data_IF_160124912250
#
_entry.id   IF_160124912250
#
_cell.length_a   1.000
_cell.length_b   1.000
_cell.length_c   1.000
_cell.angle_alpha   90.00
_cell.angle_beta   90.00
_cell.angle_gamma   90.00
#
_symmetry.space_group_name_H-M   'P 1'
#
loop_
_entity.id
_entity.type
_entity.pdbx_description
1 polymer ?
#
# COMPACT_ATOMS: atom_id res chain seq x y z
N UNK A 1 6.43 8.05 -3.81
CA UNK A 1 7.26 6.70 -4.23
C UNK A 1 8.49 7.49 -4.73
N UNK A 2 8.24 8.13 -5.87
CA UNK A 2 9.62 8.69 -7.03
C UNK A 2 10.46 9.34 -6.65
N UNK A 3 9.94 10.33 -5.25
CA UNK A 3 10.77 11.31 -4.07
C UNK A 3 11.74 10.93 -3.27
N UNK A 4 11.36 9.46 -3.25
CA UNK A 4 12.31 8.49 -1.53
C UNK A 4 13.59 8.48 -2.18
N UNK A 5 14.42 8.60 -1.14
CA UNK A 5 15.72 8.01 -0.94
C UNK A 5 16.01 6.58 -0.24
N UNK A 6 14.88 6.44 0.11
CA UNK A 6 14.52 5.03 1.11
C UNK A 6 13.25 3.73 0.63
N UNK A 7 13.29 2.89 0.29
CA UNK A 7 11.94 2.09 0.37
C UNK A 7 12.22 0.76 1.18
N UNK A 8 11.59 0.91 2.13
CA UNK A 8 10.92 -0.16 3.02
C UNK A 8 9.73 -1.18 2.31
N UNK A 9 9.75 -1.91 1.86
CA UNK A 9 9.23 -2.93 1.27
C UNK A 9 8.82 -4.31 2.16
N UNK A 10 7.97 -4.45 2.92
CA UNK A 10 7.51 -5.44 3.43
C UNK A 10 6.13 -6.62 3.02
N UNK A 11 7.03 -7.84 2.50
CA UNK A 11 5.94 -8.42 2.39
C UNK A 11 4.86 -8.12 0.48
N UNK A 12 5.78 -6.91 0.26
CA UNK A 12 5.55 -6.53 -1.25
C UNK A 12 6.04 -7.17 -2.56
N UNK A 13 5.43 -7.98 -3.62
CA UNK A 13 5.80 -7.84 -4.64
C UNK A 13 5.73 -6.91 -5.39
N UNK A 14 7.14 -6.78 -6.65
CA UNK A 14 7.26 -5.37 -7.19
C UNK A 14 6.31 -5.78 -8.83
N UNK A 15 5.06 -6.31 -8.51
CA UNK A 15 4.10 -6.58 -9.86
C UNK A 15 4.19 -4.99 -10.72
N UNK A 16 3.77 -5.54 -12.37
CA UNK A 16 3.90 -4.24 -13.18
C UNK A 16 3.25 -2.86 -12.55
N UNK A 17 1.86 -3.85 -12.32
CA UNK A 17 1.16 -2.61 -12.01
C UNK A 17 1.15 -1.27 -10.91
N UNK A 18 2.47 -1.81 -10.44
CA UNK A 18 2.70 -1.03 -9.21
C UNK A 18 3.96 -0.12 -9.45
N UNK A 19 5.02 -0.88 -10.51
CA UNK A 19 6.66 -0.62 -10.72
C UNK A 19 6.52 0.18 -12.48
N UNK A 20 5.21 -0.30 -13.18
CA UNK A 20 5.24 0.38 -14.27
C UNK A 20 6.60 -0.01 -15.27
N UNK A 21 7.01 0.85 -15.48
CA UNK A 21 8.53 0.51 -16.30
C UNK A 21 9.81 0.65 -14.91
N UNK A 22 10.02 -0.38 -14.53
CA UNK A 22 11.14 -1.06 -13.39
C UNK A 22 12.36 -0.21 -13.62
N UNK A 23 12.77 0.21 -14.37
CA UNK A 23 13.94 0.97 -14.77
C UNK A 23 14.10 2.76 -14.31
N UNK A 24 12.32 3.14 -13.85
CA UNK A 24 12.05 4.72 -14.15
C UNK A 24 11.67 4.06 -12.58
N UNK A 25 11.40 3.31 -12.07
CA UNK A 25 10.48 2.76 -10.62
C UNK A 25 11.95 3.21 -9.21
N UNK A 26 11.73 4.25 -8.81
CA UNK A 26 12.56 5.45 -7.86
C UNK A 26 14.23 4.96 -8.67
N UNK A 27 14.11 5.37 -9.00
CA UNK A 27 16.19 5.32 -10.01
C UNK A 27 17.23 5.55 -8.82
N UNK A 28 17.03 6.43 -7.99
CA UNK A 28 17.92 7.27 -6.73
C UNK A 28 17.51 6.31 -5.47
N UNK A 29 16.37 5.37 -5.53
CA UNK A 29 16.10 4.66 -3.61
C UNK A 29 16.92 3.79 -3.65
N UNK A 30 17.26 3.28 -2.62
CA UNK A 30 17.62 2.25 -1.43
C UNK A 30 16.14 1.59 -1.11
N UNK A 31 16.55 0.34 -1.94
CA UNK A 31 15.41 -0.57 -1.81
C UNK A 31 15.77 -1.66 -0.54
N UNK A 32 15.05 -1.96 0.72
CA UNK A 32 14.96 -2.56 1.70
C UNK A 32 13.56 -3.64 0.99
N UNK A 33 14.03 -4.75 1.41
CA UNK A 33 12.82 -6.01 1.12
C UNK A 33 12.88 -6.82 1.77
N UNK A 34 11.31 -7.07 2.93
CA UNK A 34 11.52 -8.00 3.50
C UNK A 34 10.04 -8.84 2.80
N UNK A 35 10.42 -10.27 2.38
CA UNK A 35 9.78 -11.12 2.09
C UNK A 35 10.21 -13.19 2.77
N UNK A 36 8.96 -13.18 2.63
CA UNK A 36 9.32 -14.93 3.35
C UNK A 36 9.72 -15.91 2.32
N UNK A 37 9.54 -15.41 0.69
CA UNK A 37 9.32 -15.99 -0.42
C UNK A 37 10.73 -15.55 -0.83
N UNK A 38 11.78 -16.69 -1.21
CA UNK A 38 13.31 -16.31 -1.75
C UNK A 38 13.24 -15.14 -3.12
N UNK A 39 14.06 -14.44 -3.50
CA UNK A 39 13.33 -13.17 -4.39
C UNK A 39 13.26 -14.21 -5.66
N UNK A 40 12.74 -13.99 -6.18
CA UNK A 40 12.13 -13.76 -7.80
C UNK A 40 12.02 -12.81 -7.81
N UNK A 41 13.27 -11.85 -7.97
CA UNK A 41 13.29 -10.44 -8.18
C UNK A 41 13.85 -10.21 -9.69
N UNK A 42 13.19 -9.91 -10.67
CA UNK A 42 13.46 -9.79 -12.28
C UNK A 42 14.61 -8.76 -12.24
N UNK A 43 15.22 -9.80 -12.93
CA UNK A 43 17.28 -9.33 -13.15
C UNK A 43 17.25 -7.93 -13.30
N UNK A 44 16.19 -7.20 -13.69
CA UNK A 44 16.07 -5.54 -14.14
C UNK A 44 16.22 -4.96 -12.59
N UNK A 45 15.58 -5.03 -11.13
CA UNK A 45 15.93 -4.64 -10.04
C UNK A 45 17.49 -5.03 -9.59
N UNK A 46 18.74 -4.62 -9.82
CA UNK A 46 20.03 -5.07 -9.15
C UNK A 46 20.06 -3.99 -8.01
N UNK A 47 19.09 -4.76 -7.35
CA UNK A 47 19.79 -3.95 -5.60
C UNK A 47 21.38 -3.44 -5.75
N UNK A 48 21.21 -2.56 -5.30
CA UNK A 48 22.93 -2.58 -4.91
C UNK A 48 22.87 -3.01 -3.51
N UNK A 49 24.02 -4.63 -3.73
CA UNK A 49 24.26 -5.16 -2.79
C UNK A 49 24.93 -4.58 -1.72
N UNK A 50 24.63 -3.19 -1.07
CA UNK A 50 25.07 -2.53 -0.10
C UNK A 50 24.78 -3.52 1.58
N UNK A 51 26.01 -4.57 1.97
CA UNK A 51 25.77 -4.92 2.73
C UNK A 51 24.77 -4.55 4.19
N UNK A 52 23.76 -4.87 4.22
CA UNK A 52 22.53 -4.54 5.67
C UNK A 52 21.50 -5.91 5.38
N UNK A 53 21.37 -6.53 6.25
CA UNK A 53 20.71 -7.98 6.87
C UNK A 53 19.24 -7.96 5.42
N UNK A 54 20.08 -9.17 4.82
CA UNK A 54 19.05 -9.67 4.13
C UNK A 54 18.15 -10.91 4.72
N UNK A 55 17.07 -9.75 5.23
CA UNK A 55 16.00 -10.55 6.48
C UNK A 55 14.96 -11.38 5.63
N UNK A 56 15.15 -12.99 5.31
CA UNK A 56 14.03 -13.65 4.88
C UNK A 56 13.01 -14.41 5.40
N UNK A 57 13.31 -13.71 6.60
CA UNK A 57 12.27 -14.34 7.59
C UNK A 57 10.86 -13.40 7.65
N UNK A 58 9.71 -13.64 7.54
CA UNK A 58 8.53 -12.86 8.35
C UNK A 58 8.75 -12.67 9.86
N UNK A 59 8.97 -14.09 10.28
CA UNK A 59 8.50 -14.27 11.57
C UNK A 59 9.85 -13.53 12.84
N UNK A 60 10.86 -14.04 11.86
CA UNK A 60 12.37 -12.64 12.37
C UNK A 60 11.94 -11.04 12.03
N UNK A 61 11.40 -10.96 11.15
CA UNK A 61 11.16 -9.43 11.61
C UNK A 61 9.97 -9.24 12.70
N UNK A 62 8.77 -10.11 12.81
CA UNK A 62 7.98 -9.84 13.71
C UNK A 62 8.97 -10.26 15.00
N UNK A 63 9.32 -11.01 15.35
CA UNK A 63 10.23 -10.78 16.42
C UNK A 63 11.54 -9.54 16.14
N UNK A 64 12.42 -8.87 15.47
CA UNK A 64 12.44 -7.81 14.91
C UNK A 64 12.42 -6.59 15.40
N UNK A 65 10.93 -6.70 14.97
CA UNK A 65 9.95 -5.62 15.76
C UNK A 65 9.77 -5.59 17.13
N UNK A 66 9.38 -6.75 17.76
CA UNK A 66 9.39 -7.36 19.14
C UNK A 66 10.47 -7.67 20.08
N UNK A 67 11.51 -7.39 19.49
CA UNK A 67 13.08 -7.91 20.68
C UNK A 67 13.72 -6.07 20.10
N UNK A 68 13.47 -5.05 18.97
CA UNK A 68 13.63 -3.77 19.12
C UNK A 68 14.27 -3.25 20.70
N UNK A 69 12.91 -3.84 21.79
CA UNK A 69 13.53 -3.26 22.59
C UNK A 69 14.29 -3.50 23.49
N UNK A 70 15.55 -4.31 22.92
CA UNK A 70 16.34 -4.57 23.74
C UNK A 70 18.05 -4.12 22.78
N UNK A 71 18.34 -3.73 21.74
CA UNK A 71 19.25 -3.16 21.08
C UNK A 71 19.02 -1.85 20.82
N UNK A 72 20.25 -1.04 22.05
CA UNK A 72 21.00 -0.03 21.98
C UNK A 72 20.59 1.31 21.00
N UNK A 73 20.32 2.42 21.46
CA UNK A 73 20.38 4.19 20.75
C UNK A 73 20.68 4.23 19.25
N UNK A 74 20.14 3.60 18.88
CA UNK A 74 20.03 3.29 17.30
C UNK A 74 19.71 5.22 17.06
N UNK A 75 20.26 6.04 16.53
CA UNK A 75 20.14 7.67 16.78
C UNK A 75 18.52 7.41 15.52
N UNK A 76 17.56 7.80 15.75
CA UNK A 76 16.18 7.74 15.55
C UNK A 76 16.66 8.98 14.20
N UNK A 77 16.21 9.03 12.94
CA UNK A 77 16.13 10.34 11.54
C UNK A 77 16.34 11.48 12.60
N UNK A 78 16.69 12.36 12.48
CA UNK A 78 16.66 14.10 12.89
C UNK A 78 14.90 14.08 12.66
N UNK A 79 14.97 14.22 13.53
CA UNK A 79 13.02 15.17 13.69
C UNK A 79 13.19 16.08 12.29
N UNK A 80 13.45 17.31 12.80
CA UNK A 80 13.53 18.16 11.57
C UNK A 80 13.54 17.81 10.04
N UNK A 81 14.58 16.96 9.51
CA UNK A 81 14.41 16.24 8.44
C UNK A 81 12.94 15.61 7.76
N UNK A 82 12.60 14.59 9.25
CA UNK A 82 11.41 14.05 9.18
C UNK A 82 10.37 15.08 8.95
N UNK A 83 10.12 16.04 9.88
CA UNK A 83 8.90 16.86 9.41
C UNK A 83 9.06 17.85 8.37
N UNK A 84 10.32 18.16 7.58
CA UNK A 84 10.33 18.88 6.44
C UNK A 84 9.64 17.84 4.96
N UNK A 85 10.23 16.30 5.37
CA UNK A 85 9.47 15.39 4.18
C UNK A 85 8.26 15.54 4.88
N UNK A 86 7.58 14.82 5.43
CA UNK A 86 6.26 15.25 6.06
C UNK A 86 5.78 16.56 5.51
N UNK A 87 6.40 17.53 5.90
CA UNK A 87 5.65 18.78 5.30
C UNK A 87 5.53 18.80 3.99
N UNK A 88 6.78 18.16 2.95
CA UNK A 88 6.73 18.13 1.54
C UNK A 88 5.60 16.94 1.14
N UNK A 89 5.27 15.50 1.92
CA UNK A 89 4.07 14.98 1.45
C UNK A 89 3.13 15.52 1.33
N UNK A 90 2.88 16.43 2.76
CA UNK A 90 1.32 16.89 2.84
C UNK A 90 1.09 17.90 2.02
N UNK A 91 2.11 18.37 1.44
CA UNK A 91 1.69 19.27 0.02
C UNK A 91 1.29 19.17 -0.86
N UNK A 92 1.76 17.94 -1.19
CA UNK A 92 0.98 17.01 -2.18
C UNK A 92 -0.11 16.13 -1.93
N UNK A 93 -0.99 15.50 -0.86
CA UNK A 93 -1.70 15.65 -0.09
C UNK A 93 -3.32 16.27 -0.38
N UNK A 94 -2.75 17.68 -0.39
CA UNK A 94 -3.61 18.93 -0.37
C UNK A 94 -3.77 19.19 -1.82
N UNK A 95 -2.47 19.51 -2.69
CA UNK A 95 -2.83 19.52 -3.68
C UNK A 95 -3.11 18.19 -5.15
N UNK A 96 -3.27 17.10 -4.41
CA UNK A 96 -3.50 15.86 -5.88
C UNK A 96 -4.10 14.93 -5.07
N UNK A 97 -4.43 14.84 -3.40
CA UNK A 97 -4.83 13.83 -2.27
C UNK A 97 -6.06 14.03 -2.77
N UNK A 98 -7.22 12.15 -3.23
CA UNK A 98 -8.45 12.00 -2.59
C UNK A 98 -9.12 12.33 -1.75
N UNK A 99 -8.39 12.44 -0.72
CA UNK A 99 -8.89 13.00 0.13
C UNK A 99 -8.77 14.37 0.76
N UNK A 100 -8.95 14.93 0.54
CA UNK A 100 -8.15 16.97 0.38
C UNK A 100 -9.25 17.40 -0.25
N UNK A 101 -9.49 16.73 -1.19
CA UNK A 101 -11.08 17.94 -2.04
C UNK A 101 -11.17 16.76 -3.31
N UNK A 102 -12.97 17.57 -3.82
CA UNK A 102 -13.53 16.39 -4.70
C UNK A 102 -12.63 16.06 -5.60
N UNK A 103 -11.96 14.80 -6.32
CA UNK A 103 -11.55 14.95 -7.61
C UNK A 103 -12.21 14.34 -8.43
N UNK A 104 -13.56 14.34 -8.51
CA UNK A 104 -15.06 14.05 -9.58
C UNK A 104 -16.03 15.10 -9.70
N UNK A 105 -16.33 15.15 -10.80
CA UNK A 105 -17.22 16.32 -11.12
C UNK A 105 -18.87 16.06 -10.51
N UNK A 106 -19.78 16.72 -10.05
CA UNK A 106 -20.88 16.85 -9.68
C UNK A 106 -21.44 16.72 -11.20
N UNK A 107 -22.54 15.88 -10.46
CA UNK A 107 -23.62 15.01 -11.08
C UNK A 107 -25.30 14.89 -10.52
N UNK A 108 -25.93 14.81 -11.20
CA UNK A 108 -27.88 14.88 -10.69
C UNK A 108 -27.44 13.33 -10.54
N UNK A 109 -26.66 12.23 -11.35
CA UNK A 109 -26.69 10.91 -10.90
C UNK A 109 -26.43 10.70 -9.74
N UNK A 110 -25.89 9.33 -9.07
CA UNK A 110 -25.32 8.62 -7.98
C UNK A 110 -24.36 8.76 -8.46
N UNK A 111 -22.80 9.29 -8.05
CA UNK A 111 -21.50 9.09 -8.55
C UNK A 111 -21.13 7.90 -7.54
N UNK A 112 -20.25 6.87 -8.76
CA UNK A 112 -19.74 5.69 -8.19
C UNK A 112 -19.08 5.87 -6.65
N UNK A 113 -18.22 6.28 -6.55
CA UNK A 113 -17.48 7.32 -5.42
C UNK A 113 -18.24 8.06 -4.32
N UNK A 114 -19.20 8.57 -4.44
CA UNK A 114 -20.45 9.10 -3.31
C UNK A 114 -21.01 7.86 -2.59
N UNK A 115 -21.27 6.88 -3.63
CA UNK A 115 -21.57 5.87 -2.94
C UNK A 115 -20.89 4.72 -2.11
N UNK A 116 -19.39 4.69 -2.66
CA UNK A 116 -18.83 4.15 -1.50
C UNK A 116 -18.20 5.02 -0.31
N UNK A 117 -18.24 6.08 -0.22
CA UNK A 117 -18.20 7.10 1.03
C UNK A 117 -19.53 6.56 2.01
N UNK A 118 -20.47 6.49 1.10
CA UNK A 118 -21.59 6.42 1.83
C UNK A 118 -22.10 5.47 2.97
N UNK A 119 -21.56 4.07 2.10
CA UNK A 119 -21.28 2.67 2.32
C UNK A 119 -20.22 2.80 3.72
N UNK A 120 -19.15 3.58 3.41
CA UNK A 120 -18.30 3.57 4.60
C UNK A 120 -18.57 3.97 6.00
N UNK A 121 -19.30 5.40 5.68
CA UNK A 121 -20.19 6.44 6.80
C UNK A 121 -21.18 5.16 7.53
N UNK A 122 -21.78 4.52 6.41
CA UNK A 122 -23.06 3.68 7.44
C UNK A 122 -22.49 2.33 8.12
N UNK A 123 -21.37 2.45 7.41
CA UNK A 123 -20.35 0.60 8.26
C UNK A 123 -19.75 1.07 9.15
N UNK A 124 -19.30 2.59 9.47
CA UNK A 124 -18.48 2.70 9.88
C UNK A 124 -16.77 2.66 9.96
N UNK A 125 -16.41 2.05 8.59
CA UNK A 125 -15.32 1.13 8.13
C UNK A 125 -15.32 -0.21 8.80
N UNK A 126 -15.97 -0.34 9.50
CA UNK A 126 -15.71 -1.94 9.98
C UNK A 126 -16.25 -3.43 8.65
N UNK A 127 -16.93 -3.02 7.83
CA UNK A 127 -17.60 -4.08 7.08
C UNK A 127 -16.54 -4.92 6.61
N UNK A 128 -16.57 -5.72 6.43
CA UNK A 128 -15.81 -6.99 5.39
C UNK A 128 -16.24 -6.68 4.03
N UNK A 129 -15.44 -6.12 3.27
CA UNK A 129 -15.79 -5.32 1.66
C UNK A 129 -14.63 -6.59 0.46
N UNK A 130 -16.11 -7.10 -0.31
CA UNK A 130 -15.67 -7.68 -1.43
C UNK A 130 -16.11 -7.32 -2.71
N UNK A 131 -15.37 -7.00 -3.29
CA UNK A 131 -15.33 -6.51 -4.89
C UNK A 131 -14.98 -8.12 -6.25
N UNK A 132 -15.92 -7.29 -6.97
CA UNK A 132 -15.97 -8.15 -8.43
C UNK A 132 -14.73 -7.21 -8.73
N UNK A 133 -13.90 -7.81 -10.27
CA UNK A 133 -13.08 -6.72 -11.06
C UNK A 133 -13.64 -5.44 -11.94
N UNK A 134 -13.19 -4.52 -11.69
CA UNK A 134 -13.39 -3.71 -12.93
C UNK A 134 -13.21 -2.18 -12.32
N UNK A 135 -14.05 -1.05 -12.54
CA UNK A 135 -13.66 0.72 -12.11
C UNK A 135 -14.36 0.32 -10.78
N UNK A 136 -15.60 -0.01 -10.15
CA UNK A 136 -15.70 -0.27 -8.89
C UNK A 136 -15.22 -0.62 -7.81
N UNK A 137 -13.92 -1.88 -8.59
CA UNK A 137 -12.98 -2.69 -7.63
C UNK A 137 -11.86 -1.26 -6.68
N UNK A 138 -11.71 -0.76 -8.29
CA UNK A 138 -10.82 0.60 -7.78
C UNK A 138 -11.89 2.21 -7.03
N UNK A 139 -12.93 1.60 -7.33
CA UNK A 139 -13.51 3.18 -6.11
C UNK A 139 -13.52 2.29 -4.79
N UNK A 140 -13.79 1.15 -4.44
CA UNK A 140 -13.94 0.26 -3.56
C UNK A 140 -12.63 0.50 -2.79
N UNK A 141 -11.21 0.34 -3.39
CA UNK A 141 -9.63 0.20 -2.79
C UNK A 141 -9.77 1.72 -2.47
N UNK A 142 -9.96 2.70 -3.40
CA UNK A 142 -9.96 4.23 -3.40
C UNK A 142 -10.44 4.81 -1.89
N UNK A 143 -11.48 4.70 -2.10
CA UNK A 143 -12.99 5.41 -1.10
C UNK A 143 -13.34 4.55 0.15
N UNK A 144 -13.23 3.79 0.14
CA UNK A 144 -13.37 2.91 1.43
C UNK A 144 -12.09 2.49 2.53
N UNK A 145 -12.47 3.26 3.54
CA UNK A 145 -10.79 3.45 4.30
C UNK A 145 -10.81 1.49 5.41
N UNK A 146 -10.23 0.78 4.84
CA UNK A 146 -10.14 -0.25 6.14
C UNK A 146 -8.64 -0.27 6.80
N UNK A 147 -9.34 -0.03 8.09
CA UNK A 147 -8.66 -0.02 9.75
C UNK A 147 -8.18 -1.07 10.10
N UNK A 148 -8.47 -2.57 9.68
CA UNK A 148 -7.41 -4.17 9.83
C UNK A 148 -7.43 -4.63 8.97
N UNK A 149 -6.38 -5.58 8.74
CA UNK A 149 -6.06 -6.62 7.59
C UNK A 149 -7.09 -7.23 7.30
N UNK A 150 -7.51 -8.04 6.43
CA UNK A 150 -8.53 -9.12 5.73
C UNK A 150 -9.37 -8.34 5.75
N UNK A 151 -9.66 -7.19 5.78
CA UNK A 151 -11.15 -6.77 5.98
C UNK A 151 -11.79 -6.07 4.00
N UNK A 152 -10.70 -6.16 3.06
CA UNK A 152 -10.70 -6.04 1.72
C UNK A 152 -10.14 -7.38 1.02
N UNK A 153 -11.08 -7.80 0.60
CA UNK A 153 -11.11 -9.31 0.09
C UNK A 153 -11.61 -8.91 -1.55
N UNK A 154 -10.73 -9.08 -2.54
CA UNK A 154 -10.73 -9.04 -3.82
C UNK A 154 -9.72 -10.45 -4.98
N UNK A 155 -10.12 -10.18 -5.88
CA UNK A 155 -9.20 -10.75 -7.10
C UNK A 155 -7.99 -9.60 -7.72
N UNK A 156 -6.66 -9.71 -7.04
CA UNK A 156 -5.83 -8.33 -7.45
C UNK A 156 -5.14 -9.29 -8.49
N UNK A 157 -4.16 -10.53 -8.04
CA UNK A 157 -3.20 -10.69 -9.07
C UNK A 157 -3.88 -11.22 -10.44
N UNK A 158 -5.03 -12.30 -10.34
CA UNK A 158 -5.19 -12.62 -11.63
C UNK A 158 -6.60 -12.10 -12.16
N UNK A 159 -7.21 -11.18 -11.49
CA UNK A 159 -8.18 -10.50 -11.74
C UNK A 159 -9.58 -10.87 -12.56
N UNK A 160 -9.91 -12.07 -11.58
CA UNK A 160 -11.16 -13.04 -11.82
C UNK A 160 -12.39 -12.17 -11.49
N UNK A 161 -13.04 -11.72 -12.74
CA UNK A 161 -14.73 -11.73 -12.52
C UNK A 161 -15.27 -12.22 -12.09
N UNK A 162 -16.62 -12.23 -11.59
CA UNK A 162 -17.47 -13.27 -10.30
C UNK A 162 -16.71 -13.86 -8.98
N UNK A 163 -15.46 -12.90 -8.63
CA UNK A 163 -14.73 -13.67 -7.49
C UNK A 163 -16.18 -13.25 -6.15
N UNK A 164 -16.56 -11.27 -6.35
CA UNK A 164 -16.84 -11.00 -5.11
C UNK A 164 -18.03 -11.35 -4.41
N UNK A 165 -18.47 -12.26 -5.07
CA UNK A 165 -20.12 -12.82 -4.79
C UNK A 165 -19.88 -13.96 -3.79
N UNK A 166 -19.17 -15.37 -4.57
CA UNK A 166 -18.48 -16.13 -3.74
C UNK A 166 -17.61 -16.14 -2.72
N UNK A 167 -16.73 -14.87 -2.93
CA UNK A 167 -15.81 -14.32 -1.86
C UNK A 167 -16.72 -13.97 -0.54
N UNK A 168 -17.75 -13.22 -0.88
CA UNK A 168 -18.39 -13.28 0.35
C UNK A 168 -19.41 -14.11 1.31
N UNK A 169 -19.40 -15.28 0.76
CA UNK A 169 -19.85 -16.15 1.48
C UNK A 169 -18.45 -16.66 2.57
N UNK A 170 -17.50 -16.83 2.16
CA UNK A 170 -16.44 -17.31 2.74
C UNK A 170 -15.96 -16.36 3.96
N UNK A 171 -16.24 -14.81 3.51
CA UNK A 171 -16.05 -14.47 4.76
C UNK A 171 -16.33 -13.61 5.67
N UNK A 172 -17.17 -14.82 5.81
CA UNK A 172 -18.14 -15.10 7.29
C UNK A 172 -17.58 -15.81 8.65
#
# INVERSE_FOLDING_TARGET
MHHSDVILAVGARFDDRVTNTVSKFCPGAKIIHIDIDPPRLPKSCRLYPHRGTREHDFGRAGQAAGSTNDANERALPDPDVLAQWWQQIDSWRDAHGLWHGRRYAESSSIMPQDAILALYEATNGEAYVTSDVGQHQMFAAQYYKFDYPRRWINSGGLGTMGFGLPARWASK
#
